data_IF_743549348141
#
_entry.id   IF_743549348141
#
_cell.length_a   1.000
_cell.length_b   1.000
_cell.length_c   1.000
_cell.angle_alpha   90.00
_cell.angle_beta   90.00
_cell.angle_gamma   90.00
#
_symmetry.space_group_name_H-M   'P 1'
#
loop_
_entity.id
_entity.type
_entity.pdbx_description
1 polymer ?
#
# COMPACT_ATOMS: atom_id res chain seq x y z
N UNK A 1 -12.00 -15.41 -27.33
CA UNK A 1 -10.63 -14.67 -26.95
C UNK A 1 -10.86 -14.36 -25.28
N UNK A 2 -11.37 -15.57 -24.35
CA UNK A 2 -11.53 -15.27 -22.89
C UNK A 2 -11.12 -16.11 -22.22
N UNK A 3 -10.01 -17.55 -22.76
CA UNK A 3 -8.98 -18.43 -22.44
C UNK A 3 -7.80 -17.57 -21.64
N UNK A 4 -7.24 -16.67 -22.00
CA UNK A 4 -6.21 -15.70 -21.95
C UNK A 4 -6.19 -14.85 -20.77
N UNK A 5 -7.40 -14.70 -20.01
CA UNK A 5 -7.21 -13.85 -18.59
C UNK A 5 -7.35 -15.06 -17.48
N UNK A 6 -8.14 -16.50 -17.88
CA UNK A 6 -7.80 -17.45 -16.70
C UNK A 6 -6.26 -17.74 -16.36
N UNK A 7 -5.53 -17.61 -17.68
CA UNK A 7 -4.11 -18.04 -17.88
C UNK A 7 -3.32 -16.87 -16.78
N UNK A 8 -3.55 -15.53 -17.09
CA UNK A 8 -2.84 -14.70 -16.49
C UNK A 8 -3.20 -14.96 -14.79
N UNK A 9 -4.47 -15.63 -14.23
CA UNK A 9 -4.74 -15.39 -12.96
C UNK A 9 -4.25 -17.00 -12.25
N UNK A 10 -4.06 -17.81 -12.87
CA UNK A 10 -3.15 -19.29 -12.62
C UNK A 10 -1.80 -18.77 -12.78
N UNK A 11 -0.71 -18.15 -13.14
CA UNK A 11 0.48 -17.33 -13.05
C UNK A 11 0.18 -16.32 -12.02
N UNK A 12 -0.05 -15.75 -11.80
CA UNK A 12 -0.15 -14.66 -11.07
C UNK A 12 0.01 -15.78 -9.39
N UNK A 13 -1.11 -16.80 -9.90
CA UNK A 13 -1.45 -17.60 -8.35
C UNK A 13 -0.07 -18.60 -7.90
N UNK A 14 0.34 -18.73 -9.30
CA UNK A 14 1.36 -19.63 -8.53
C UNK A 14 2.69 -19.06 -8.46
N UNK A 15 2.95 -17.69 -8.79
CA UNK A 15 3.98 -16.71 -8.58
C UNK A 15 3.95 -16.30 -6.94
N UNK A 16 2.72 -16.44 -6.67
CA UNK A 16 2.57 -15.81 -4.81
C UNK A 16 2.95 -17.19 -4.50
N UNK A 17 2.33 -17.90 -4.50
CA UNK A 17 2.78 -19.55 -3.59
C UNK A 17 4.02 -19.52 -3.86
N UNK A 18 5.15 -19.23 -4.71
CA UNK A 18 6.31 -19.59 -4.86
C UNK A 18 7.24 -18.56 -4.24
N UNK A 19 6.31 -17.85 -3.05
CA UNK A 19 7.33 -16.73 -2.21
C UNK A 19 7.97 -15.45 -3.29
N UNK A 20 7.21 -15.65 -4.20
CA UNK A 20 8.08 -14.58 -5.39
C UNK A 20 7.21 -13.70 -5.71
N UNK A 21 5.83 -13.38 -4.47
CA UNK A 21 4.91 -12.81 -5.10
C UNK A 21 4.85 -11.64 -4.51
N UNK A 22 4.22 -10.36 -4.62
CA UNK A 22 3.69 -9.11 -4.38
C UNK A 22 3.12 -9.24 -3.08
N UNK A 23 3.74 -8.80 -2.00
CA UNK A 23 3.46 -8.89 -0.06
C UNK A 23 1.98 -8.19 -0.34
N UNK A 24 2.36 -7.29 -1.16
CA UNK A 24 0.95 -6.20 -1.73
C UNK A 24 0.47 -5.23 -0.37
N UNK A 25 -0.51 -4.94 -0.55
CA UNK A 25 -1.62 -4.21 0.47
C UNK A 25 -2.91 -5.07 0.93
N UNK A 26 -3.00 -5.24 2.20
CA UNK A 26 -4.09 -6.22 2.47
C UNK A 26 -5.10 -5.02 3.32
N UNK A 27 -6.44 -5.17 2.97
CA UNK A 27 -7.69 -4.83 3.54
C UNK A 27 -7.87 -5.39 4.77
N UNK A 28 -7.64 -4.15 5.88
CA UNK A 28 -7.69 -4.70 7.03
C UNK A 28 -8.73 -4.08 8.25
N UNK A 29 -9.76 -4.99 8.23
CA UNK A 29 -10.92 -3.93 9.85
C UNK A 29 -10.17 -3.43 10.80
N UNK A 30 -10.25 -2.45 10.93
CA UNK A 30 -9.58 -1.81 12.17
C UNK A 30 -10.58 -1.60 13.30
N UNK A 31 -10.34 -2.41 14.51
CA UNK A 31 -11.31 -2.55 15.28
C UNK A 31 -11.83 -1.21 16.46
N UNK A 32 -10.49 -0.13 16.40
CA UNK A 32 -10.98 0.83 17.17
C UNK A 32 -11.50 2.23 16.64
N UNK A 33 -11.60 2.14 14.97
CA UNK A 33 -13.19 3.30 14.44
C UNK A 33 -13.54 2.00 13.07
N UNK A 34 -13.84 0.65 13.90
CA UNK A 34 -14.61 0.04 12.61
C UNK A 34 -14.47 0.22 10.80
N UNK A 35 -13.63 0.67 10.84
CA UNK A 35 -13.22 1.19 9.17
C UNK A 35 -12.36 -0.35 8.22
N UNK A 36 -12.03 0.15 7.34
CA UNK A 36 -11.39 -0.79 6.32
C UNK A 36 -9.73 0.24 6.29
N UNK A 37 -8.84 -0.37 6.49
CA UNK A 37 -7.50 -0.08 6.00
C UNK A 37 -6.78 -0.66 5.57
N UNK A 38 -6.05 -0.03 4.46
CA UNK A 38 -4.81 -0.82 3.64
C UNK A 38 -3.51 -0.74 4.68
N UNK A 39 -3.65 -1.84 4.75
CA UNK A 39 -1.74 -2.20 5.84
C UNK A 39 -0.83 -3.03 4.40
N UNK A 40 -0.30 -2.62 4.46
CA UNK A 40 1.21 -2.72 3.58
C UNK A 40 1.95 -3.95 3.92
N UNK A 41 2.09 -4.99 4.53
CA UNK A 41 3.36 -6.26 4.69
C UNK A 41 4.78 -5.77 4.66
N UNK A 42 5.02 -4.86 3.86
CA UNK A 42 6.37 -4.28 3.79
C UNK A 42 6.00 -2.65 4.01
N UNK A 43 5.25 -1.96 4.75
CA UNK A 43 5.44 -0.60 5.18
C UNK A 43 6.24 -0.44 6.83
N UNK A 44 7.28 -1.86 6.50
CA UNK A 44 8.53 -0.99 7.54
C UNK A 44 9.12 -0.07 6.85
N UNK A 45 9.04 1.21 7.38
CA UNK A 45 9.61 2.65 7.40
C UNK A 45 10.57 2.15 6.60
N UNK A 46 10.19 2.84 4.85
CA UNK A 46 11.53 2.51 3.99
C UNK A 46 12.42 3.16 4.85
N UNK A 47 14.08 2.66 5.06
CA UNK A 47 14.33 3.97 5.60
C UNK A 47 15.14 5.01 4.95
N UNK A 48 14.93 5.37 3.52
CA UNK A 48 15.31 6.05 2.49
C UNK A 48 13.74 7.71 2.32
N UNK A 49 12.76 6.76 3.02
CA UNK A 49 11.73 8.06 3.25
C UNK A 49 12.07 9.00 4.95
N UNK A 50 12.55 10.01 4.34
CA UNK A 50 12.79 10.81 5.05
C UNK A 50 11.41 11.11 6.06
N UNK A 51 11.74 11.35 7.48
CA UNK A 51 10.57 11.35 8.06
C UNK A 51 10.07 12.89 8.37
N UNK A 52 8.59 13.21 8.00
CA UNK A 52 7.98 14.24 7.92
C UNK A 52 8.25 15.38 9.34
N UNK A 53 9.03 16.17 9.23
CA UNK A 53 8.96 16.87 10.61
C UNK A 53 8.22 18.00 10.66
N UNK A 54 7.48 18.45 11.47
CA UNK A 54 7.07 20.06 11.95
C UNK A 54 7.06 21.00 11.44
N UNK A 55 8.65 21.34 10.55
CA UNK A 55 8.58 22.46 9.92
C UNK A 55 8.20 22.23 8.71
N UNK A 56 8.33 21.12 8.15
CA UNK A 56 7.40 20.81 7.02
C UNK A 56 5.71 20.71 6.45
N UNK A 57 5.08 20.22 7.94
CA UNK A 57 3.99 20.65 8.15
C UNK A 57 3.39 22.25 7.80
N UNK A 58 4.16 23.04 8.62
CA UNK A 58 4.24 24.48 8.36
C UNK A 58 4.03 25.23 7.25
N UNK A 59 5.43 24.25 6.72
CA UNK A 59 5.09 25.07 5.16
C UNK A 59 4.15 24.89 4.25
N UNK A 60 3.55 23.77 4.65
CA UNK A 60 2.27 23.60 3.74
C UNK A 60 0.93 24.24 3.95
N UNK A 61 0.79 24.53 5.57
CA UNK A 61 -0.17 25.17 5.74
C UNK A 61 -0.07 26.68 5.38
N UNK A 62 0.90 27.29 5.03
CA UNK A 62 1.40 28.88 5.14
C UNK A 62 0.98 29.03 3.49
N UNK A 63 0.69 28.26 2.70
CA UNK A 63 -0.05 28.64 1.18
C UNK A 63 -1.30 29.21 1.49
N UNK A 64 -1.31 30.81 1.27
CA UNK A 64 -2.34 31.47 1.43
C UNK A 64 -3.24 31.36 0.68
N UNK A 65 -4.28 30.85 0.39
CA UNK A 65 -5.52 31.01 -0.44
C UNK A 65 -5.22 32.94 -0.87
N UNK A 66 -5.65 33.18 -1.47
CA UNK A 66 -5.58 34.57 -2.59
C UNK A 66 -6.70 34.04 -3.21
#
# INVERSE_FOLDING_TARGET
MANSKHDAISEYMHRESSGQGNPGKRMVLNPRNGKFELVSESEALDPDLAPVTAEDMKSFGGARVR
#
